data_IF_768175716087
#
_entry.id   IF_768175716087
#
_cell.length_a   1.000
_cell.length_b   1.000
_cell.length_c   1.000
_cell.angle_alpha   90.00
_cell.angle_beta   90.00
_cell.angle_gamma   90.00
#
_symmetry.space_group_name_H-M   'P 1'
#
loop_
_entity.id
_entity.type
_entity.pdbx_description
1 polymer ?
#
# COMPACT_ATOMS: atom_id res chain seq x y z
N UNK A 1 27.57 41.99 -20.60
CA UNK A 1 26.14 42.68 -20.43
C UNK A 1 25.36 41.62 -21.36
N UNK A 2 24.85 40.88 -20.94
CA UNK A 2 23.55 40.08 -21.95
C UNK A 2 22.68 40.55 -22.79
N UNK A 3 22.78 40.69 -24.08
CA UNK A 3 21.80 41.15 -24.81
C UNK A 3 20.90 40.08 -24.59
N UNK A 4 19.84 41.09 -24.00
CA UNK A 4 18.19 40.50 -24.31
C UNK A 4 17.65 40.40 -25.26
N UNK A 5 17.90 38.92 -25.62
CA UNK A 5 17.50 38.47 -27.05
C UNK A 5 15.88 38.54 -26.71
N UNK A 6 15.14 39.48 -27.43
CA UNK A 6 14.11 39.30 -27.84
C UNK A 6 13.61 38.11 -28.64
N UNK A 7 12.37 37.80 -27.75
CA UNK A 7 12.32 36.43 -28.95
C UNK A 7 11.33 36.60 -30.05
N UNK A 8 11.45 35.81 -31.09
CA UNK A 8 11.00 36.53 -32.19
C UNK A 8 9.91 36.05 -32.50
N UNK A 9 8.91 37.16 -32.76
CA UNK A 9 7.32 37.49 -32.57
C UNK A 9 6.83 36.00 -33.23
N UNK A 10 6.83 35.67 -34.39
CA UNK A 10 6.84 34.59 -35.12
C UNK A 10 6.27 33.32 -34.56
N UNK A 11 7.70 33.08 -34.10
CA UNK A 11 8.33 31.45 -32.96
C UNK A 11 7.42 31.77 -32.14
N UNK A 12 7.07 32.83 -31.31
CA UNK A 12 6.19 32.70 -29.78
C UNK A 12 4.30 32.86 -30.81
N UNK A 13 3.91 33.11 -31.85
CA UNK A 13 2.90 33.15 -32.36
C UNK A 13 2.94 31.35 -32.36
N UNK A 14 3.72 30.44 -33.69
CA UNK A 14 3.90 29.34 -33.46
C UNK A 14 4.01 28.38 -31.88
N UNK A 15 4.62 28.89 -31.24
CA UNK A 15 4.57 28.12 -29.93
C UNK A 15 3.16 28.67 -28.70
N UNK A 16 2.26 29.51 -29.25
CA UNK A 16 1.25 29.56 -28.31
C UNK A 16 0.08 28.76 -29.06
N UNK A 17 0.46 28.57 -30.84
CA UNK A 17 -0.32 27.84 -31.15
C UNK A 17 0.15 25.90 -31.25
N UNK A 18 1.27 25.96 -30.69
CA UNK A 18 1.05 24.62 -30.25
C UNK A 18 0.65 24.11 -28.71
N UNK A 19 1.05 25.15 -27.39
CA UNK A 19 0.07 25.20 -26.59
C UNK A 19 -1.32 25.17 -26.70
N UNK A 20 -1.90 25.74 -27.56
CA UNK A 20 -3.45 25.14 -28.02
C UNK A 20 -3.91 24.29 -28.17
N UNK A 21 -2.89 23.76 -28.85
CA UNK A 21 -2.94 22.31 -29.08
C UNK A 21 -2.78 21.39 -28.26
N UNK A 22 -1.76 21.12 -27.54
CA UNK A 22 -1.92 20.81 -26.44
C UNK A 22 -2.64 20.74 -25.17
N UNK A 23 -3.86 21.66 -25.06
CA UNK A 23 -4.73 22.34 -24.31
C UNK A 23 -5.95 21.74 -24.70
N UNK A 24 -5.77 20.76 -25.94
CA UNK A 24 -6.86 20.21 -27.12
C UNK A 24 -6.66 18.85 -27.28
N UNK A 25 -5.54 18.52 -26.41
CA UNK A 25 -5.27 16.89 -26.91
C UNK A 25 -4.68 16.28 -28.05
N UNK A 26 -4.41 17.57 -28.98
CA UNK A 26 -4.35 17.37 -30.23
C UNK A 26 -2.35 17.33 -30.66
N UNK A 27 -2.53 16.35 -30.13
CA UNK A 27 -0.23 16.34 -29.87
C UNK A 27 0.63 16.59 -31.43
N UNK A 28 0.12 15.33 -32.33
CA UNK A 28 0.42 15.41 -33.57
C UNK A 28 0.65 17.30 -34.03
N UNK A 29 -0.55 17.77 -33.89
CA UNK A 29 -0.72 18.87 -34.31
C UNK A 29 0.30 20.24 -33.95
N UNK A 30 0.32 20.23 -32.37
CA UNK A 30 0.95 20.52 -31.59
C UNK A 30 3.01 20.20 -31.61
N UNK A 31 3.24 19.01 -32.58
CA UNK A 31 4.34 19.12 -32.27
C UNK A 31 4.83 19.53 -33.62
N UNK A 32 3.84 19.96 -34.77
CA UNK A 32 3.95 20.51 -36.03
C UNK A 32 4.34 21.80 -35.94
N UNK A 33 3.47 22.66 -34.89
CA UNK A 33 3.81 23.58 -34.65
C UNK A 33 5.06 24.26 -33.98
N UNK A 34 5.25 23.69 -32.77
CA UNK A 34 6.72 23.82 -31.97
C UNK A 34 7.44 23.75 -32.87
N UNK A 35 7.65 22.50 -33.70
CA UNK A 35 9.08 22.37 -35.30
C UNK A 35 8.85 23.44 -35.36
N UNK A 36 8.25 23.87 -36.30
CA UNK A 36 7.70 25.74 -36.63
C UNK A 36 8.59 26.65 -36.07
N UNK A 37 8.43 26.80 -34.90
CA UNK A 37 8.93 27.72 -33.85
C UNK A 37 10.37 27.63 -33.76
N UNK A 38 10.59 26.13 -33.38
CA UNK A 38 12.33 25.93 -33.31
C UNK A 38 13.14 25.96 -34.28
N UNK A 39 12.39 26.34 -35.73
CA UNK A 39 12.82 26.43 -37.14
C UNK A 39 13.14 27.81 -37.23
N UNK A 40 12.72 28.76 -36.73
CA UNK A 40 12.69 30.05 -36.63
C UNK A 40 13.85 30.64 -34.82
N UNK A 41 13.76 29.94 -34.53
CA UNK A 41 14.14 30.28 -33.02
C UNK A 41 15.02 28.77 -32.39
N UNK A 42 15.93 28.39 -33.32
CA UNK A 42 16.62 27.28 -32.77
C UNK A 42 17.41 27.46 -31.16
N UNK A 43 17.82 28.54 -30.93
CA UNK A 43 18.58 29.01 -29.72
C UNK A 43 17.66 29.42 -28.17
N UNK A 44 16.15 28.83 -28.39
CA UNK A 44 15.08 29.44 -27.34
C UNK A 44 15.35 27.96 -26.66
N UNK A 45 15.74 27.64 -25.49
CA UNK A 45 15.70 26.78 -25.03
C UNK A 45 14.48 26.02 -24.20
N UNK A 46 13.48 27.09 -23.78
CA UNK A 46 12.46 27.09 -23.66
C UNK A 46 11.13 26.06 -25.06
N UNK A 47 10.91 25.86 -25.99
CA UNK A 47 10.91 25.24 -27.13
C UNK A 47 11.09 23.93 -27.03
N UNK A 48 12.33 23.22 -27.01
CA UNK A 48 12.92 22.45 -26.88
C UNK A 48 12.32 21.23 -25.63
N UNK A 49 11.72 22.36 -24.62
CA UNK A 49 11.16 21.94 -23.15
C UNK A 49 9.96 21.60 -23.52
N UNK A 50 8.73 22.34 -23.65
CA UNK A 50 7.61 22.26 -24.97
C UNK A 50 7.89 21.25 -25.50
N UNK A 51 8.24 20.72 -26.54
CA UNK A 51 8.65 19.80 -27.61
C UNK A 51 9.01 18.53 -26.91
N UNK A 52 9.13 18.42 -25.82
CA UNK A 52 9.94 17.40 -24.97
C UNK A 52 8.29 16.81 -24.13
N UNK A 53 7.77 18.18 -23.71
CA UNK A 53 6.60 17.67 -23.04
C UNK A 53 5.07 16.93 -24.43
N UNK A 54 5.59 17.57 -25.43
CA UNK A 54 4.44 17.01 -26.65
C UNK A 54 4.50 15.84 -27.20
N UNK A 55 6.52 15.34 -27.13
CA UNK A 55 6.65 14.02 -27.03
C UNK A 55 6.11 12.87 -26.35
N UNK A 56 6.42 13.20 -24.49
CA UNK A 56 5.79 12.69 -23.49
C UNK A 56 4.66 12.36 -23.75
N UNK A 57 3.89 13.34 -24.62
CA UNK A 57 2.50 12.93 -24.29
C UNK A 57 2.09 12.07 -25.42
N UNK A 58 2.45 11.64 -26.62
CA UNK A 58 2.78 10.68 -27.06
C UNK A 58 3.34 9.51 -27.03
N UNK A 59 4.21 9.27 -25.37
CA UNK A 59 5.07 8.48 -25.23
C UNK A 59 6.06 8.35 -26.20
N UNK A 60 6.31 9.07 -26.90
CA UNK A 60 7.52 8.91 -27.35
C UNK A 60 9.12 9.45 -26.69
N UNK A 61 9.21 8.35 -25.07
CA UNK A 61 10.09 8.86 -24.41
C UNK A 61 11.69 9.46 -24.70
N UNK A 62 12.34 8.36 -25.22
CA UNK A 62 13.73 8.59 -26.17
C UNK A 62 13.46 9.85 -26.33
N UNK A 63 13.02 10.07 -27.68
CA UNK A 63 12.99 11.80 -28.05
C UNK A 63 12.71 13.01 -27.45
N UNK A 64 11.83 12.85 -26.49
CA UNK A 64 11.55 13.93 -25.28
C UNK A 64 13.02 14.31 -24.74
N UNK A 65 13.82 12.60 -23.83
CA UNK A 65 15.11 13.45 -23.54
C UNK A 65 15.79 13.64 -24.19
N UNK A 66 16.00 13.54 -25.56
CA UNK A 66 16.67 14.35 -26.81
C UNK A 66 16.57 15.40 -26.51
N UNK A 67 15.67 16.16 -26.56
CA UNK A 67 14.77 17.34 -26.89
C UNK A 67 15.48 18.39 -25.47
N UNK A 68 15.19 17.51 -24.48
CA UNK A 68 15.69 18.47 -22.83
C UNK A 68 17.77 18.47 -22.99
N UNK A 69 18.16 17.21 -23.65
CA UNK A 69 19.48 17.56 -23.53
C UNK A 69 19.54 18.81 -25.27
N UNK A 70 18.89 18.61 -25.53
CA UNK A 70 18.80 19.94 -27.23
C UNK A 70 18.99 21.47 -25.85
N UNK A 71 17.96 21.04 -24.95
CA UNK A 71 17.63 22.30 -24.25
C UNK A 71 18.97 22.32 -23.69
N UNK A 72 19.60 21.69 -22.87
CA UNK A 72 20.84 22.01 -21.93
C UNK A 72 21.99 22.42 -22.64
N UNK A 73 22.00 21.65 -23.91
CA UNK A 73 23.58 22.39 -25.22
C UNK A 73 22.88 23.81 -24.59
N UNK A 74 22.17 24.10 -24.83
CA UNK A 74 21.87 25.84 -24.99
C UNK A 74 22.54 26.60 -23.83
N UNK A 75 21.60 25.91 -22.58
CA UNK A 75 21.92 26.35 -21.35
C UNK A 75 22.18 25.24 -20.55
N UNK A 76 23.16 25.36 -20.09
CA UNK A 76 23.27 24.06 -18.96
C UNK A 76 22.99 24.35 -17.89
N UNK A 77 22.97 25.08 -16.97
CA UNK A 77 22.03 25.91 -16.03
C UNK A 77 20.54 25.26 -16.16
N UNK A 78 19.66 25.01 -17.13
CA UNK A 78 18.50 25.30 -17.29
C UNK A 78 18.07 24.50 -16.17
N UNK A 79 17.24 24.75 -14.88
CA UNK A 79 17.20 24.17 -14.36
C UNK A 79 15.71 23.33 -14.56
N UNK A 80 14.37 23.50 -15.07
CA UNK A 80 13.03 23.18 -15.94
C UNK A 80 13.52 21.98 -16.75
N UNK A 81 14.66 22.14 -17.25
CA UNK A 81 14.99 20.98 -18.26
C UNK A 81 15.02 19.69 -17.45
N UNK A 82 16.03 20.14 -16.51
CA UNK A 82 16.53 18.66 -15.31
C UNK A 82 15.75 18.54 -14.68
N UNK A 83 14.23 19.32 -14.42
CA UNK A 83 12.88 18.45 -14.01
C UNK A 83 12.24 17.89 -14.62
N UNK A 84 12.03 18.12 -15.49
CA UNK A 84 11.41 17.21 -17.14
C UNK A 84 12.42 16.05 -17.44
N UNK A 85 13.56 16.17 -17.58
CA UNK A 85 14.50 15.10 -17.47
C UNK A 85 14.36 13.47 -15.88
N UNK A 86 13.73 14.49 -15.08
CA UNK A 86 14.06 13.90 -13.60
C UNK A 86 12.28 13.05 -14.13
N UNK A 87 11.72 14.03 -13.98
CA UNK A 87 10.36 12.66 -14.37
C UNK A 87 10.43 11.84 -15.56
N UNK A 88 10.75 12.09 -16.74
CA UNK A 88 11.35 10.95 -17.75
C UNK A 88 11.84 9.93 -17.35
N UNK A 89 12.84 10.26 -16.84
CA UNK A 89 13.58 8.91 -16.39
C UNK A 89 12.58 8.05 -15.07
N UNK A 90 11.52 8.72 -14.39
CA UNK A 90 11.51 8.01 -13.66
C UNK A 90 10.13 7.39 -14.23
N UNK A 91 9.78 8.04 -14.99
CA UNK A 91 8.31 7.26 -16.69
C UNK A 91 9.32 6.23 -16.70
N UNK A 92 10.53 6.18 -17.18
CA UNK A 92 11.30 4.77 -18.17
C UNK A 92 12.20 3.96 -17.00
N UNK A 93 11.42 4.16 -15.90
CA UNK A 93 12.37 3.17 -14.61
C UNK A 93 13.97 3.41 -14.39
N UNK A 94 14.30 4.46 -14.49
CA UNK A 94 15.53 5.18 -14.71
C UNK A 94 15.71 6.12 -13.44
N UNK A 95 15.86 5.15 -12.13
CA UNK A 95 15.62 5.86 -10.81
C UNK A 95 16.96 6.71 -10.77
N UNK A 96 18.09 5.86 -10.77
CA UNK A 96 19.44 7.03 -10.20
C UNK A 96 19.51 7.88 -10.99
N UNK A 97 19.22 8.08 -12.76
CA UNK A 97 19.45 9.11 -13.64
C UNK A 97 18.10 10.35 -13.27
N UNK A 98 16.88 9.65 -12.42
CA UNK A 98 15.82 10.73 -12.16
C UNK A 98 16.54 11.50 -11.41
N UNK A 99 16.99 10.61 -10.11
CA UNK A 99 17.69 11.36 -8.71
C UNK A 99 18.52 12.42 -9.17
N UNK A 100 19.31 11.87 -9.61
CA UNK A 100 20.60 13.22 -10.41
C UNK A 100 20.01 14.52 -10.85
N UNK A 101 19.24 13.80 -11.64
CA UNK A 101 17.97 15.00 -12.83
C UNK A 101 17.58 16.15 -11.88
N UNK A 102 16.76 15.71 -10.71
CA UNK A 102 16.10 16.44 -9.77
C UNK A 102 17.13 17.24 -8.79
N UNK A 103 18.07 16.75 -8.66
CA UNK A 103 19.48 17.29 -7.73
C UNK A 103 20.23 18.23 -8.52
N UNK A 104 20.32 18.31 -9.83
CA UNK A 104 20.96 19.31 -10.53
C UNK A 104 19.57 20.47 -10.75
N UNK A 105 18.19 19.67 -10.87
CA UNK A 105 16.90 20.96 -10.97
C UNK A 105 17.24 22.03 -9.69
N UNK A 106 17.03 21.27 -8.47
CA UNK A 106 17.32 22.10 -7.12
C UNK A 106 18.60 23.06 -7.17
N UNK A 107 20.09 22.04 -7.57
CA UNK A 107 20.70 23.27 -7.87
C UNK A 107 20.79 24.54 -8.43
N UNK A 108 20.26 24.43 -9.30
CA UNK A 108 20.10 25.34 -10.39
C UNK A 108 18.99 26.27 -10.13
N UNK A 109 18.22 25.95 -8.83
CA UNK A 109 17.22 27.32 -8.64
C UNK A 109 15.83 26.62 -8.55
N UNK A 110 15.46 25.32 -9.53
CA UNK A 110 14.45 24.78 -9.04
C UNK A 110 13.62 24.37 -7.85
N UNK A 111 12.41 25.27 -7.10
CA UNK A 111 12.42 25.26 -5.84
C UNK A 111 10.77 25.20 -5.73
N UNK A 112 10.79 24.07 -6.64
CA UNK A 112 8.39 23.81 -6.89
C UNK A 112 8.11 22.59 -5.80
N UNK A 113 7.21 22.84 -5.34
CA UNK A 113 6.48 21.56 -4.63
C UNK A 113 6.42 20.57 -5.09
N UNK A 114 6.14 20.30 -6.92
CA UNK A 114 6.29 19.11 -7.64
C UNK A 114 7.14 18.00 -7.44
N UNK A 115 8.74 19.22 -7.57
CA UNK A 115 9.44 18.26 -7.22
C UNK A 115 9.94 17.27 -6.26
N UNK A 116 9.65 17.99 -4.82
CA UNK A 116 10.03 17.66 -3.69
C UNK A 116 8.66 16.45 -3.75
N UNK A 117 7.33 16.40 -3.98
CA UNK A 117 6.82 15.33 -3.81
C UNK A 117 7.31 14.33 -4.80
N UNK A 118 7.73 14.59 -6.05
CA UNK A 118 8.66 13.24 -7.17
C UNK A 118 9.76 12.68 -5.93
N UNK A 119 10.47 13.91 -5.81
CA UNK A 119 11.63 13.31 -4.54
C UNK A 119 11.02 12.20 -3.38
N UNK A 120 10.25 12.53 -3.09
CA UNK A 120 9.29 12.14 -1.61
C UNK A 120 8.89 10.76 -2.15
N UNK A 121 8.06 10.76 -3.60
CA UNK A 121 7.70 8.93 -4.27
C UNK A 121 8.56 8.41 -4.29
N UNK A 122 9.93 8.98 -5.18
CA UNK A 122 10.96 7.87 -5.22
C UNK A 122 11.74 7.38 -3.87
N UNK A 123 12.08 8.44 -2.99
CA UNK A 123 12.18 7.55 -1.65
C UNK A 123 11.51 6.80 -0.96
N UNK A 124 9.87 6.68 -1.03
CA UNK A 124 9.51 5.75 -0.33
C UNK A 124 9.36 4.82 -1.51
N UNK A 125 9.21 4.48 -3.07
CA UNK A 125 9.86 3.32 -3.63
C UNK A 125 10.76 2.50 -2.84
N UNK A 126 11.76 3.42 -2.92
CA UNK A 126 12.96 2.83 -2.10
C UNK A 126 13.31 2.57 -0.71
N UNK A 127 11.69 2.51 -0.11
CA UNK A 127 11.61 1.71 1.38
C UNK A 127 12.80 3.03 1.96
N UNK A 128 12.84 4.28 1.85
CA UNK A 128 13.36 5.00 2.41
C UNK A 128 12.53 6.28 3.10
N UNK A 129 11.75 5.95 4.20
CA UNK A 129 10.74 6.76 4.81
C UNK A 129 11.23 8.19 5.50
N UNK A 130 12.42 8.18 5.64
CA UNK A 130 12.96 9.20 6.41
C UNK A 130 13.19 10.27 5.71
N UNK A 131 13.14 9.80 4.24
CA UNK A 131 14.21 10.67 3.13
C UNK A 131 12.72 11.17 2.07
N UNK A 132 11.31 10.16 2.30
CA UNK A 132 10.65 10.32 1.46
C UNK A 132 9.70 11.70 2.35
N UNK A 133 9.59 11.30 4.01
CA UNK A 133 8.37 12.17 4.70
C UNK A 133 9.49 13.53 4.65
N UNK A 134 10.82 13.71 4.40
CA UNK A 134 11.56 15.01 4.48
C UNK A 134 11.22 15.39 3.12
N UNK A 135 10.97 15.20 2.37
CA UNK A 135 10.71 15.73 1.03
C UNK A 135 9.18 16.05 0.56
N UNK A 136 8.22 15.20 1.02
CA UNK A 136 6.89 15.43 1.59
C UNK A 136 6.83 16.54 2.36
N UNK A 137 7.56 16.75 3.33
CA UNK A 137 7.33 17.97 4.43
C UNK A 137 7.62 19.60 3.44
N UNK A 138 8.91 19.37 2.66
CA UNK A 138 9.53 20.23 1.90
C UNK A 138 8.27 20.58 0.63
N UNK A 139 7.39 19.33 0.19
CA UNK A 139 6.46 19.50 -0.53
C UNK A 139 4.91 20.25 -0.27
N UNK A 140 5.15 20.01 0.87
CA UNK A 140 3.88 20.62 1.76
C UNK A 140 4.20 22.81 1.92
N UNK A 141 5.62 21.96 2.85
CA UNK A 141 6.04 23.74 3.05
C UNK A 141 5.80 25.21 1.39
N UNK A 142 6.48 24.29 0.45
CA UNK A 142 6.09 25.09 -0.92
C UNK A 142 4.57 25.28 -1.21
N UNK A 143 3.46 24.40 -1.10
CA UNK A 143 2.45 24.29 -1.51
C UNK A 143 1.52 23.82 0.11
N UNK A 144 1.16 24.68 0.52
CA UNK A 144 0.05 24.29 2.07
C UNK A 144 -0.85 23.67 1.60
N UNK A 145 -1.32 23.52 0.54
CA UNK A 145 -2.93 22.79 0.35
C UNK A 145 -2.79 21.80 -0.56
N UNK A 146 -1.56 21.07 -0.52
CA UNK A 146 -0.45 19.86 -1.04
C UNK A 146 -1.47 18.69 -0.66
N UNK A 147 -2.36 18.29 -0.82
CA UNK A 147 -3.29 16.79 -0.07
C UNK A 147 -2.51 15.74 -0.35
N UNK A 148 -2.07 15.50 -1.35
CA UNK A 148 -0.99 14.13 -1.76
C UNK A 148 -0.20 13.53 -1.01
N UNK A 149 0.64 14.75 -0.62
CA UNK A 149 1.80 14.66 -0.24
C UNK A 149 1.34 14.75 1.45
N UNK A 150 0.55 15.00 1.84
CA UNK A 150 0.12 15.16 3.46
C UNK A 150 -0.39 13.67 3.72
N UNK A 151 -0.81 12.96 2.75
CA UNK A 151 -2.09 11.68 2.86
C UNK A 151 -0.76 10.81 2.83
N UNK A 152 0.33 11.17 2.17
CA UNK A 152 1.81 10.06 1.23
C UNK A 152 2.13 10.16 3.27
N UNK A 153 2.52 11.36 3.69
CA UNK A 153 2.89 11.61 4.61
C UNK A 153 2.63 10.78 5.81
N UNK A 154 0.99 10.73 6.18
CA UNK A 154 0.28 10.19 7.26
C UNK A 154 0.64 8.54 6.90
N UNK A 155 0.47 7.87 5.75
CA UNK A 155 0.17 6.60 5.30
C UNK A 155 2.17 6.08 5.80
N UNK A 156 2.95 6.89 5.75
CA UNK A 156 4.50 6.30 6.28
C UNK A 156 4.50 6.19 7.42
N UNK A 157 3.68 7.12 8.53
CA UNK A 157 3.93 7.17 9.72
C UNK A 157 2.62 5.76 10.15
N UNK A 158 1.87 5.79 9.73
CA UNK A 158 1.01 4.72 9.87
C UNK A 158 1.84 3.13 9.54
N UNK A 159 2.05 3.17 8.78
CA UNK A 159 3.39 1.81 8.33
C UNK A 159 4.08 1.69 9.35
N UNK A 160 4.63 2.36 9.67
CA UNK A 160 5.80 2.59 10.82
C UNK A 160 5.57 2.06 11.93
N UNK A 161 4.03 2.40 12.39
CA UNK A 161 3.87 2.16 13.46
C UNK A 161 3.62 3.54 14.79
N UNK A 162 4.08 4.45 14.08
CA UNK A 162 3.84 6.08 14.75
C UNK A 162 2.69 6.51 14.90
N UNK A 163 2.28 5.95 15.55
CA UNK A 163 0.82 6.65 15.41
C UNK A 163 0.54 7.77 16.35
N UNK A 164 1.00 8.30 17.22
CA UNK A 164 1.39 9.88 17.37
C UNK A 164 1.54 11.00 16.28
N UNK A 165 2.27 10.54 15.32
CA UNK A 165 2.96 11.26 14.32
C UNK A 165 1.91 11.43 13.43
N UNK A 166 1.34 9.79 12.90
CA UNK A 166 0.36 9.81 12.33
C UNK A 166 -0.65 10.63 12.62
N UNK A 167 -1.61 10.03 13.97
CA UNK A 167 -2.76 11.06 14.14
C UNK A 167 -2.67 12.51 13.66
N UNK A 168 -1.25 13.29 14.07
CA UNK A 168 -0.95 15.00 14.07
C UNK A 168 -1.00 15.00 12.82
N UNK A 169 -0.94 14.17 11.40
CA UNK A 169 -0.39 14.38 9.89
C UNK A 169 -1.93 14.68 9.92
N UNK A 170 -2.57 13.36 10.16
CA UNK A 170 -3.94 13.34 9.89
C UNK A 170 -4.86 14.07 10.30
N UNK A 171 -4.72 15.21 11.52
CA UNK A 171 -5.27 16.59 11.96
C UNK A 171 -4.59 17.40 11.09
N UNK A 172 -3.12 17.48 10.99
CA UNK A 172 -3.42 18.69 9.90
C UNK A 172 -3.93 18.76 8.36
N UNK A 173 -3.98 16.90 7.75
CA UNK A 173 -4.91 17.02 6.72
C UNK A 173 -6.37 17.50 6.54
N UNK A 174 -6.91 16.90 7.56
CA UNK A 174 -8.63 17.46 7.69
C UNK A 174 -8.36 18.98 8.14
N UNK A 175 -7.21 19.61 8.56
CA UNK A 175 -7.36 21.15 8.87
C UNK A 175 -6.96 21.69 7.78
N UNK A 176 -6.37 20.99 6.47
CA UNK A 176 -6.24 21.98 5.34
C UNK A 176 -6.92 21.42 3.78
N UNK A 177 -7.78 20.36 4.30
CA UNK A 177 -9.32 20.03 2.88
C UNK A 177 -9.67 19.35 4.29
N UNK A 178 -11.41 20.21 5.16
CA UNK A 178 -12.39 19.74 5.78
C UNK A 178 -13.34 18.55 4.62
N UNK A 179 -12.64 18.80 3.22
CA UNK A 179 -13.79 17.68 2.83
C UNK A 179 -13.18 16.79 1.84
N UNK A 180 -12.07 16.07 2.52
CA UNK A 180 -11.29 15.48 1.96
C UNK A 180 -11.53 13.96 2.36
N UNK A 181 -12.14 12.95 2.09
CA UNK A 181 -12.95 11.43 2.45
C UNK A 181 -11.64 10.69 3.39
N UNK A 182 -10.35 10.91 2.40
CA UNK A 182 -9.38 9.97 2.98
C UNK A 182 -8.80 10.11 4.49
N UNK A 183 -9.06 11.80 5.16
CA UNK A 183 -8.50 12.32 6.12
C UNK A 183 -9.28 11.61 6.98
N UNK A 184 -10.48 11.83 7.02
CA UNK A 184 -11.74 11.13 8.29
C UNK A 184 -11.19 9.78 8.31
N UNK A 185 -11.18 9.06 6.98
CA UNK A 185 -11.39 7.49 7.02
C UNK A 185 -9.87 6.90 7.61
N UNK A 186 -9.03 7.43 7.17
CA UNK A 186 -7.68 7.39 7.77
C UNK A 186 -7.54 7.60 9.52
N UNK A 187 -7.74 8.65 9.77
CA UNK A 187 -8.09 8.81 10.99
C UNK A 187 -8.67 7.89 12.27
N UNK A 188 -10.26 7.65 11.43
CA UNK A 188 -10.62 6.52 12.37
C UNK A 188 -10.72 5.29 12.45
N UNK A 189 -9.70 4.55 11.45
CA UNK A 189 -8.70 3.64 11.29
C UNK A 189 -7.84 3.84 12.56
N UNK A 190 -6.96 4.66 12.53
CA UNK A 190 -5.68 4.72 13.09
C UNK A 190 -6.48 4.87 14.68
N UNK A 191 -7.30 5.22 15.41
CA UNK A 191 -8.24 5.39 16.36
C UNK A 191 -8.45 4.09 16.88
N UNK A 192 -8.81 3.47 15.98
CA UNK A 192 -9.48 2.02 16.49
C UNK A 192 -8.37 1.24 16.13
N UNK A 193 -7.15 1.37 15.97
CA UNK A 193 -5.89 0.38 15.87
C UNK A 193 -5.04 1.37 17.25
N UNK A 194 -5.36 2.27 17.49
CA UNK A 194 -4.96 2.46 18.94
C UNK A 194 -5.70 2.19 20.26
N UNK A 195 -6.99 1.57 19.83
CA UNK A 195 -7.80 1.33 20.94
C UNK A 195 -8.61 2.40 21.46
N UNK A 196 -8.71 3.74 20.97
CA UNK A 196 -9.08 4.66 20.95
C UNK A 196 -11.19 4.16 20.24
N UNK A 197 -11.58 3.28 20.50
CA UNK A 197 -12.63 3.11 20.19
C UNK A 197 -13.85 4.43 20.05
N UNK A 198 -14.14 5.45 20.72
CA UNK A 198 -14.38 6.24 21.47
C UNK A 198 -14.04 7.50 20.04
N UNK A 199 -12.73 7.88 20.03
CA UNK A 199 -12.31 8.77 19.03
C UNK A 199 -12.93 8.30 18.05
N UNK A 200 -12.46 7.18 17.42
CA UNK A 200 -12.73 6.52 15.79
C UNK A 200 -14.07 6.92 15.79
N UNK A 201 -15.08 6.65 16.92
CA UNK A 201 -16.83 6.66 16.20
C UNK A 201 -17.04 8.21 16.46
N UNK A 202 -16.43 9.29 16.68
CA UNK A 202 -16.61 10.30 16.42
C UNK A 202 -16.04 10.96 16.01
N UNK A 203 -14.93 10.53 14.87
CA UNK A 203 -14.59 10.80 13.72
C UNK A 203 -15.40 10.33 12.98
N UNK A 204 -15.40 9.19 12.79
CA UNK A 204 -17.12 8.56 11.80
C UNK A 204 -18.21 9.16 11.91
N UNK A 205 -18.61 9.46 12.90
CA UNK A 205 -19.97 10.32 12.89
C UNK A 205 -20.14 11.89 12.24
N UNK A 206 -18.82 12.57 12.97
CA UNK A 206 -18.87 13.64 11.82
C UNK A 206 -18.51 13.87 10.36
N UNK A 207 -17.59 12.41 10.25
CA UNK A 207 -17.56 12.19 8.63
C UNK A 207 -19.21 12.08 8.06
N UNK A 208 -19.66 11.10 8.96
CA UNK A 208 -21.28 10.71 8.02
C UNK A 208 -22.33 12.28 7.99
N UNK A 209 -22.09 13.29 9.14
CA UNK A 209 -22.66 14.36 8.97
C UNK A 209 -21.86 15.03 7.65
N UNK A 210 -21.04 15.24 6.98
CA UNK A 210 -20.02 15.88 5.92
C UNK A 210 -20.52 15.01 4.95
N UNK A 211 -20.35 14.20 4.83
CA UNK A 211 -20.63 12.81 3.93
C UNK A 211 -21.68 12.06 3.63
N UNK A 212 -22.99 12.32 4.24
CA UNK A 212 -24.35 11.68 4.29
C UNK A 212 -25.02 10.77 3.58
N UNK A 213 -24.16 11.22 2.05
CA UNK A 213 -24.66 10.21 0.96
C UNK A 213 -24.21 8.97 0.57
N UNK A 214 -22.84 9.15 1.00
CA UNK A 214 -21.65 8.01 1.44
C UNK A 214 -22.14 6.95 2.24
N UNK A 215 -22.19 5.46 2.02
CA UNK A 215 -22.46 4.56 2.96
C UNK A 215 -20.75 4.02 3.84
N UNK A 216 -19.75 4.55 3.16
CA UNK A 216 -18.94 3.73 3.45
C UNK A 216 -18.39 4.34 5.01
N UNK A 217 -18.34 5.47 5.55
CA UNK A 217 -18.37 5.84 7.23
C UNK A 217 -19.45 4.77 7.79
N UNK A 218 -20.66 4.59 7.41
CA UNK A 218 -21.34 3.68 8.05
C UNK A 218 -20.84 2.29 8.21
N UNK A 219 -20.34 2.07 7.28
CA UNK A 219 -19.71 0.40 6.96
C UNK A 219 -18.67 0.27 8.05
N UNK A 220 -17.70 1.26 7.87
CA UNK A 220 -16.94 1.63 9.33
C UNK A 220 -17.13 1.49 10.70
N UNK A 221 -18.38 2.26 10.72
CA UNK A 221 -18.69 2.54 11.79
C UNK A 221 -19.46 0.77 12.15
N UNK A 222 -20.14 -0.27 11.36
CA UNK A 222 -20.03 -1.71 11.56
C UNK A 222 -18.67 -2.23 12.23
N UNK A 223 -17.75 -1.77 11.54
CA UNK A 223 -16.51 -2.49 12.13
C UNK A 223 -16.28 -2.43 13.83
N UNK A 224 -16.50 -0.54 14.05
CA UNK A 224 -16.02 -0.23 15.22
C UNK A 224 -17.17 -1.17 16.31
N UNK A 225 -18.94 -1.20 16.09
CA UNK A 225 -19.71 -2.41 16.64
C UNK A 225 -18.99 -3.52 16.61
N UNK A 226 -18.42 -4.13 15.68
CA UNK A 226 -18.14 -5.22 15.64
C UNK A 226 -16.96 -6.11 17.00
N UNK A 227 -16.10 -4.69 16.72
CA UNK A 227 -14.69 -5.00 17.54
C UNK A 227 -15.11 -4.29 18.98
N UNK A 228 -16.24 -3.61 19.60
CA UNK A 228 -16.46 -3.59 20.86
C UNK A 228 -17.95 -4.96 21.23
N UNK A 229 -17.43 -5.90 20.44
CA UNK A 229 -18.97 -6.64 20.65
C UNK A 229 -20.37 -6.57 20.81
N UNK A 230 -20.63 -4.86 20.33
CA UNK A 230 -22.00 -4.59 20.09
C UNK A 230 -23.06 -5.17 18.56
N UNK A 231 -22.75 -6.44 18.78
CA UNK A 231 -23.58 -7.36 18.16
C UNK A 231 -24.78 -6.57 17.18
N UNK A 232 -25.96 -6.26 18.45
CA UNK A 232 -26.97 -5.92 18.46
C UNK A 232 -27.14 -4.67 17.16
N UNK A 233 -26.30 -3.76 17.59
CA UNK A 233 -26.06 -2.01 17.14
C UNK A 233 -25.53 -2.56 15.34
N UNK A 234 -24.13 -3.24 15.64
CA UNK A 234 -24.12 -3.53 14.47
C UNK A 234 -24.56 -4.09 13.00
N UNK A 235 -25.69 -4.88 13.81
CA UNK A 235 -26.86 -5.57 12.86
C UNK A 235 -27.78 -4.91 12.19
N UNK A 236 -28.43 -4.15 13.13
CA UNK A 236 -29.39 -2.51 13.21
C UNK A 236 -28.56 -1.93 12.13
N UNK A 237 -27.88 -1.32 12.16
CA UNK A 237 -27.37 -0.78 11.41
C UNK A 237 -26.77 -0.86 9.89
N UNK A 238 -26.64 -2.74 9.89
CA UNK A 238 -26.24 -2.91 8.56
C UNK A 238 -27.57 -2.95 8.06
N UNK A 239 -28.59 -3.68 9.06
CA UNK A 239 -30.23 -3.27 7.71
C UNK A 239 -30.12 -1.86 7.53
N UNK A 240 -29.53 -0.81 8.38
CA UNK A 240 -29.89 0.93 7.70
C UNK A 240 -29.29 1.46 6.31
N UNK A 241 -27.78 0.23 6.43
CA UNK A 241 -27.05 0.16 5.50
C UNK A 241 -27.85 0.06 4.07
N UNK A 242 -27.94 -1.38 4.12
CA UNK A 242 -29.10 -2.18 3.35
C UNK A 242 -30.35 -1.52 2.53
N UNK A 243 -30.56 -1.15 4.04
CA UNK A 243 -32.38 -0.34 2.79
C UNK A 243 -32.30 0.86 2.78
N UNK A 244 -31.18 1.68 2.84
CA UNK A 244 -31.23 2.93 2.67
C UNK A 244 -30.66 3.54 1.41
N UNK A 245 -29.45 2.54 1.19
CA UNK A 245 -28.26 2.88 0.44
C UNK A 245 -28.27 2.42 -0.86
N UNK A 246 -27.89 2.78 -2.39
CA UNK A 246 -27.22 2.24 -3.53
C UNK A 246 -26.05 2.01 -3.45
N UNK A 247 -25.59 0.55 -2.57
CA UNK A 247 -24.26 0.08 -2.69
C UNK A 247 -23.44 0.52 -3.93
N UNK A 248 -22.46 1.23 -4.16
CA UNK A 248 -21.32 0.48 -5.29
C UNK A 248 -20.76 -0.30 -5.31
N UNK A 249 -20.41 -1.69 -5.87
CA UNK A 249 -19.60 -2.72 -5.96
C UNK A 249 -18.05 -2.81 -4.82
N UNK A 250 -17.18 -1.91 -4.19
CA UNK A 250 -16.18 -1.80 -3.54
C UNK A 250 -17.00 -1.96 -2.01
N UNK A 251 -18.20 -1.28 -2.27
CA UNK A 251 -18.71 -0.78 -0.70
C UNK A 251 -19.62 -1.86 0.04
N UNK A 252 -20.54 -2.68 -1.76
CA UNK A 252 -21.21 -4.09 -1.26
C UNK A 252 -19.86 -5.06 -0.68
N UNK A 253 -18.47 -4.95 -1.63
CA UNK A 253 -17.45 -5.96 -1.06
C UNK A 253 -17.36 -5.37 0.71
N UNK A 254 -16.78 -4.49 0.61
CA UNK A 254 -16.86 -3.91 2.06
C UNK A 254 -17.70 -4.71 2.96
N UNK A 255 -18.63 -4.11 2.76
CA UNK A 255 -20.04 -4.60 4.14
C UNK A 255 -19.67 -6.48 3.65
N UNK A 256 -19.95 -6.95 3.14
CA UNK A 256 -19.48 -8.75 3.12
C UNK A 256 -18.76 -8.47 4.00
N UNK A 257 -17.58 -8.34 4.01
CA UNK A 257 -16.30 -8.18 5.08
C UNK A 257 -16.76 -8.17 6.35
N UNK A 258 -17.51 -6.94 6.67
CA UNK A 258 -18.01 -6.99 8.03
C UNK A 258 -18.96 -7.69 8.43
N UNK A 259 -19.78 -8.21 7.63
CA UNK A 259 -20.71 -9.20 7.81
C UNK A 259 -20.71 -10.21 8.30
N UNK A 260 -19.14 -10.92 7.71
CA UNK A 260 -18.57 -12.08 8.00
C UNK A 260 -18.03 -11.61 9.41
N UNK A 261 -17.17 -10.66 9.55
CA UNK A 261 -17.00 -10.75 10.97
C UNK A 261 -17.77 -9.96 12.38
N UNK A 262 -19.12 -9.99 11.78
CA UNK A 262 -19.86 -10.06 12.78
C UNK A 262 -20.22 -11.37 12.82
N UNK A 263 -20.74 -12.07 12.16
CA UNK A 263 -21.33 -13.96 12.49
C UNK A 263 -20.42 -14.50 13.09
N UNK A 264 -18.65 -14.13 13.05
CA UNK A 264 -17.76 -14.90 13.90
C UNK A 264 -18.32 -14.26 15.07
N UNK A 265 -18.71 -13.67 15.56
CA UNK A 265 -18.85 -13.20 17.19
C UNK A 265 -20.05 -14.27 17.69
N UNK A 266 -20.87 -14.81 16.84
CA UNK A 266 -21.53 -15.81 17.15
C UNK A 266 -20.92 -17.10 16.79
N UNK A 267 -20.23 -17.35 16.22
CA UNK A 267 -19.53 -18.38 15.65
C UNK A 267 -20.41 -19.28 14.48
N UNK A 268 -21.02 -18.82 13.89
CA UNK A 268 -21.79 -19.08 12.69
C UNK A 268 -21.17 -18.86 11.07
N UNK A 269 -20.32 -19.94 11.33
CA UNK A 269 -19.46 -20.12 9.93
C UNK A 269 -20.16 -20.54 8.71
N UNK A 270 -21.40 -21.01 8.55
CA UNK A 270 -21.89 -21.35 7.19
C UNK A 270 -22.19 -19.92 6.69
N UNK A 271 -22.80 -18.66 7.47
CA UNK A 271 -22.69 -17.41 7.37
C UNK A 271 -21.45 -16.34 7.00
N UNK A 272 -20.28 -16.69 7.70
CA UNK A 272 -19.48 -16.34 7.47
C UNK A 272 -18.70 -16.81 5.90
N UNK A 273 -18.81 -17.81 5.52
CA UNK A 273 -18.75 -18.17 4.70
C UNK A 273 -19.09 -17.83 3.17
N UNK A 274 -20.95 -17.69 3.07
CA UNK A 274 -21.30 -17.16 2.51
C UNK A 274 -21.17 -15.66 2.44
N UNK A 275 -20.58 -14.69 3.19
CA UNK A 275 -20.47 -13.22 3.02
C UNK A 275 -19.01 -13.12 2.10
N UNK A 276 -18.08 -13.72 2.64
CA UNK A 276 -16.98 -14.17 2.14
C UNK A 276 -16.56 -14.70 0.73
N UNK A 277 -17.62 -15.47 0.33
CA UNK A 277 -17.26 -15.84 -1.03
C UNK A 277 -18.86 -14.49 -1.86
N UNK A 278 -19.24 -13.69 -1.14
CA UNK A 278 -19.74 -12.60 -2.49
C UNK A 278 -19.00 -11.69 -2.14
N UNK A 279 -17.87 -11.42 -1.40
CA UNK A 279 -16.75 -10.29 -0.96
C UNK A 279 -15.63 -10.56 -2.08
N UNK A 280 -15.58 -11.99 -2.17
CA UNK A 280 -14.66 -12.68 -3.93
C UNK A 280 -15.55 -11.97 -5.10
N UNK A 281 -16.87 -12.70 -4.69
CA UNK A 281 -17.20 -12.01 -6.00
C UNK A 281 -17.23 -11.05 -6.80
N UNK A 282 -17.64 -9.78 -5.56
CA UNK A 282 -17.82 -8.83 -5.80
C UNK A 282 -15.92 -7.83 -6.43
N UNK A 283 -14.62 -8.52 -5.59
CA UNK A 283 -13.29 -8.21 -5.90
C UNK A 283 -13.20 -8.52 -7.57
N UNK A 284 -13.93 -9.88 -7.77
CA UNK A 284 -14.08 -10.21 -9.09
C UNK A 284 -14.58 -9.61 -10.18
N UNK A 285 -15.66 -8.25 -10.04
CA UNK A 285 -16.16 -7.40 -10.35
C UNK A 285 -15.31 -6.34 -11.05
N UNK A 286 -14.82 -5.69 -9.90
CA UNK A 286 -14.13 -4.49 -10.00
C UNK A 286 -12.48 -5.04 -10.80
N UNK A 287 -12.34 -6.13 -10.67
CA UNK A 287 -10.71 -6.47 -11.52
C UNK A 287 -10.70 -7.82 -11.62
N UNK A 288 -11.49 -8.33 -12.29
CA UNK A 288 -10.96 -10.53 -12.52
C UNK A 288 -10.24 -10.87 -12.33
N UNK A 289 -8.93 -10.20 -11.97
CA UNK A 289 -7.56 -10.71 -11.76
C UNK A 289 -7.34 -10.87 -10.23
N UNK A 290 -8.35 -9.89 -9.65
CA UNK A 290 -7.84 -9.44 -8.27
C UNK A 290 -8.33 -10.59 -7.36
N UNK A 291 -7.64 -11.59 -6.60
CA UNK A 291 -7.66 -12.71 -5.43
C UNK A 291 -8.74 -12.39 -4.34
N UNK A 292 -8.51 -11.22 -3.84
CA UNK A 292 -9.20 -10.96 -3.19
C UNK A 292 -8.56 -11.78 -1.32
N UNK A 293 -7.10 -10.93 -1.77
CA UNK A 293 -6.66 -12.08 -0.43
C UNK A 293 -7.32 -11.85 0.86
N UNK A 294 -7.57 -10.91 1.61
CA UNK A 294 -8.66 -10.83 2.60
C UNK A 294 -9.59 -12.05 2.58
N UNK A 295 -10.46 -11.85 2.19
CA UNK A 295 -11.66 -12.95 1.84
C UNK A 295 -11.21 -14.27 1.78
N UNK A 296 -10.26 -14.26 0.91
CA UNK A 296 -9.99 -15.78 0.64
C UNK A 296 -9.00 -16.54 1.83
N UNK A 297 -8.17 -15.86 2.22
CA UNK A 297 -7.18 -16.13 3.92
C UNK A 297 -8.17 -16.61 5.09
N UNK A 298 -9.53 -15.80 4.79
CA UNK A 298 -10.38 -15.37 5.81
C UNK A 298 -11.62 -17.47 5.64
N UNK A 299 -11.38 -17.48 4.07
CA UNK A 299 -12.31 -18.68 4.09
C UNK A 299 -11.88 -19.80 3.92
N UNK A 300 -10.31 -20.01 3.83
CA UNK A 300 -9.13 -20.82 3.67
C UNK A 300 -9.29 -21.35 5.37
N UNK A 301 -9.24 -20.26 6.41
CA UNK A 301 -9.51 -20.93 8.54
C UNK A 301 -10.97 -21.86 8.52
N UNK A 302 -12.22 -20.67 7.59
CA UNK A 302 -13.16 -21.36 7.73
C UNK A 302 -13.28 -22.95 7.24
N UNK A 303 -12.71 -23.19 6.16
CA UNK A 303 -12.77 -24.15 5.22
C UNK A 303 -11.65 -25.69 6.39
N UNK A 304 -11.02 -24.95 7.10
CA UNK A 304 -9.87 -26.03 7.96
C UNK A 304 -10.92 -26.31 9.61
N UNK A 305 -11.27 -25.36 9.93
CA UNK A 305 -12.47 -25.23 10.95
C UNK A 305 -13.84 -26.24 10.87
N UNK A 306 -14.03 -26.12 9.43
CA UNK A 306 -15.07 -27.09 8.97
C UNK A 306 -14.82 -28.41 8.21
N UNK A 307 -13.35 -28.72 8.28
CA UNK A 307 -12.51 -30.00 7.92
C UNK A 307 -12.86 -30.23 6.20
N UNK A 308 -13.26 -29.19 5.69
CA UNK A 308 -13.47 -29.10 4.17
C UNK A 308 -12.11 -29.07 3.48
N UNK A 309 -11.02 -29.79 3.58
CA UNK A 309 -9.82 -29.78 3.27
C UNK A 309 -9.08 -29.59 1.48
N UNK A 310 -9.94 -29.97 1.00
CA UNK A 310 -10.03 -29.56 -0.53
C UNK A 310 -10.24 -28.23 -0.91
N UNK A 311 -11.09 -27.17 0.32
CA UNK A 311 -11.45 -26.07 0.04
C UNK A 311 -10.31 -25.26 0.47
N UNK A 312 -9.52 -25.38 1.60
CA UNK A 312 -8.53 -25.14 2.58
C UNK A 312 -7.22 -25.00 1.48
N UNK A 313 -7.19 -26.05 0.84
CA UNK A 313 -6.00 -26.07 0.16
C UNK A 313 -6.02 -25.32 -1.35
N UNK A 314 -6.98 -25.32 -2.16
CA UNK A 314 -7.21 -24.33 -3.21
C UNK A 314 -7.52 -22.88 -2.39
N UNK A 315 -7.91 -22.41 -1.59
CA UNK A 315 -7.56 -20.95 -0.87
C UNK A 315 -6.08 -20.81 -0.27
N UNK A 316 -5.58 -21.55 0.39
CA UNK A 316 -3.75 -21.42 0.40
C UNK A 316 -3.55 -21.33 -1.18
N UNK A 317 -3.30 -22.32 -1.87
CA UNK A 317 -2.93 -21.97 -2.91
C UNK A 317 -2.59 -20.96 -3.76
N UNK A 318 -4.00 -20.53 -3.39
CA UNK A 318 -4.54 -18.89 -4.42
C UNK A 318 -3.54 -17.84 -3.81
N UNK A 319 -3.84 -18.23 -2.16
CA UNK A 319 -2.96 -16.98 -1.96
C UNK A 319 -0.94 -16.97 -1.93
N UNK A 320 -0.62 -18.43 -1.97
CA UNK A 320 0.84 -18.26 -2.01
C UNK A 320 1.10 -18.03 -3.75
N UNK A 321 0.08 -18.23 -4.69
CA UNK A 321 0.79 -17.61 -6.00
C UNK A 321 0.17 -16.30 -6.27
N UNK A 322 -0.08 -15.39 -4.94
CA UNK A 322 -0.45 -14.07 -5.04
C UNK A 322 0.91 -13.20 -4.38
N UNK A 323 1.01 -12.06 -4.90
CA UNK A 323 1.75 -11.31 -4.56
C UNK A 323 1.71 -10.29 -3.20
N UNK A 324 0.84 -10.61 -2.85
CA UNK A 324 0.38 -10.06 -1.31
C UNK A 324 1.50 -11.20 -0.30
N UNK A 325 2.56 -10.63 0.07
CA UNK A 325 3.24 -11.42 1.29
C UNK A 325 2.64 -11.35 2.45
N UNK A 326 1.50 -10.18 2.91
CA UNK A 326 0.94 -10.30 4.34
C UNK A 326 0.06 -11.74 4.03
N UNK A 327 -0.68 -12.43 3.36
CA UNK A 327 -1.29 -13.70 2.91
C UNK A 327 -0.97 -14.92 2.65
N UNK A 328 0.02 -14.37 1.46
CA UNK A 328 0.97 -15.53 1.08
C UNK A 328 1.77 -16.57 2.24
N UNK A 329 2.71 -15.43 3.41
CA UNK A 329 3.39 -16.02 4.52
C UNK A 329 2.46 -17.24 5.22
N UNK A 330 1.86 -16.69 5.74
CA UNK A 330 0.73 -17.67 6.79
C UNK A 330 0.29 -18.94 6.01
N UNK A 331 -0.17 -18.78 4.50
CA UNK A 331 -0.72 -19.94 3.76
C UNK A 331 0.16 -20.85 3.67
N UNK A 332 1.58 -20.43 3.66
CA UNK A 332 3.14 -21.39 3.55
C UNK A 332 2.66 -22.58 4.95
N UNK A 333 1.97 -22.38 5.89
CA UNK A 333 1.83 -22.89 7.06
C UNK A 333 0.52 -23.73 6.70
N UNK A 334 -0.53 -23.00 6.37
CA UNK A 334 -2.07 -23.74 6.50
C UNK A 334 -1.79 -24.84 5.29
N UNK A 335 -1.38 -24.52 3.85
CA UNK A 335 -1.84 -25.56 3.01
C UNK A 335 -0.64 -26.86 3.29
N UNK A 336 0.34 -26.79 3.66
CA UNK A 336 0.90 -28.19 4.23
C UNK A 336 0.13 -28.88 5.57
N UNK A 337 -0.80 -28.14 6.35
CA UNK A 337 -1.53 -28.64 7.40
C UNK A 337 -2.81 -28.90 7.11
N UNK A 338 -3.30 -28.28 6.07
CA UNK A 338 -4.38 -28.95 5.37
C UNK A 338 -4.58 -30.06 4.21
N UNK A 339 -3.06 -30.71 3.97
CA UNK A 339 -2.59 -31.59 3.73
C UNK A 339 -2.61 -32.98 4.18
N UNK A 340 -1.98 -32.40 5.52
CA UNK A 340 -1.84 -33.19 6.68
C UNK A 340 -3.44 -33.67 7.60
N UNK A 341 -3.95 -32.80 7.59
CA UNK A 341 -5.28 -33.12 8.35
C UNK A 341 -6.39 -34.05 7.14
N UNK A 342 -6.17 -34.13 6.15
CA UNK A 342 -6.58 -34.47 4.88
C UNK A 342 -6.17 -36.03 4.92
N UNK A 343 -5.24 -36.81 6.16
CA UNK A 343 -4.54 -37.63 5.78
C UNK A 343 -3.41 -37.97 4.55
N UNK A 344 -3.07 -37.09 3.79
CA UNK A 344 -1.88 -36.82 2.64
C UNK A 344 -0.79 -36.29 3.46
N UNK A 345 -0.10 -37.90 4.04
CA UNK A 345 0.94 -37.11 4.89
C UNK A 345 2.31 -36.90 3.99
N UNK A 346 2.24 -37.74 3.24
CA UNK A 346 3.64 -37.97 2.28
C UNK A 346 3.31 -35.65 1.24
N UNK A 347 2.43 -35.45 0.73
CA UNK A 347 2.40 -34.65 0.10
C UNK A 347 2.10 -33.39 0.98
N UNK A 348 1.96 -33.33 2.62
CA UNK A 348 2.08 -32.22 3.64
C UNK A 348 3.62 -32.39 3.81
N UNK A 349 4.36 -33.43 4.03
CA UNK A 349 5.67 -33.44 4.22
C UNK A 349 6.49 -32.79 3.24
N UNK A 350 6.27 -33.07 1.54
CA UNK A 350 7.07 -32.30 0.81
C UNK A 350 6.58 -31.10 0.72
N UNK A 351 5.39 -30.18 0.96
CA UNK A 351 5.12 -28.99 0.98
C UNK A 351 5.33 -28.23 2.41
N UNK A 352 5.47 -29.15 3.66
CA UNK A 352 6.34 -28.58 4.91
C UNK A 352 7.94 -28.06 4.20
N UNK A 353 8.62 -29.07 3.24
CA UNK A 353 9.88 -28.57 3.07
C UNK A 353 10.05 -27.64 1.91
N UNK A 354 9.39 -27.35 1.09
CA UNK A 354 9.08 -26.09 -0.15
C UNK A 354 8.61 -25.25 0.97
N UNK A 355 7.66 -25.22 1.84
CA UNK A 355 7.51 -24.16 2.36
C UNK A 355 8.61 -23.46 3.40
N UNK A 356 9.35 -23.94 4.19
CA UNK A 356 10.65 -23.53 4.28
C UNK A 356 11.77 -22.73 3.86
N UNK A 357 11.30 -23.69 2.39
CA UNK A 357 12.70 -22.78 1.50
C UNK A 357 12.61 -21.67 0.71
N UNK A 358 11.31 -21.64 0.98
CA UNK A 358 10.24 -20.54 0.03
C UNK A 358 10.49 -18.99 1.29
N UNK A 359 10.00 -19.51 2.53
CA UNK A 359 9.82 -18.58 3.56
C UNK A 359 11.58 -18.46 4.09
N UNK A 360 12.33 -19.33 3.78
CA UNK A 360 14.07 -18.95 3.70
C UNK A 360 14.11 -17.60 2.95
N UNK A 361 14.24 -18.11 2.00
CA UNK A 361 14.19 -17.05 0.29
C UNK A 361 13.46 -15.74 0.81
N UNK A 362 12.13 -15.64 0.99
CA UNK A 362 11.49 -14.60 1.40
C UNK A 362 12.42 -13.98 2.55
N UNK A 363 12.59 -14.04 3.69
CA UNK A 363 13.48 -13.91 4.97
C UNK A 363 14.82 -12.95 4.41
N UNK A 364 15.50 -14.10 3.60
CA UNK A 364 16.81 -13.38 3.25
C UNK A 364 16.47 -12.17 2.60
N UNK A 365 15.58 -12.07 1.40
CA UNK A 365 15.16 -10.54 1.18
C UNK A 365 14.43 -9.77 1.83
N UNK A 366 13.61 -9.94 2.76
CA UNK A 366 13.03 -9.07 3.64
C UNK A 366 13.29 -9.63 4.96
N UNK A 367 14.54 -9.53 5.58
CA UNK A 367 15.11 -9.63 6.79
C UNK A 367 13.61 -8.89 7.67
N UNK A 368 13.29 -7.87 7.70
CA UNK A 368 12.18 -7.00 9.01
C UNK A 368 10.52 -8.19 8.96
N UNK A 369 10.48 -8.96 8.11
CA UNK A 369 9.37 -9.60 7.90
C UNK A 369 9.02 -10.84 8.86
N UNK A 370 8.93 -10.49 10.68
CA UNK A 370 8.92 -11.74 11.46
C UNK A 370 8.29 -12.46 11.11
N UNK A 371 7.11 -12.46 10.45
CA UNK A 371 6.39 -13.65 9.98
C UNK A 371 7.05 -14.51 9.33
N UNK A 372 7.66 -14.21 8.57
CA UNK A 372 8.24 -15.38 7.69
C UNK A 372 8.73 -16.25 8.22
N UNK A 373 9.93 -15.57 9.46
CA UNK A 373 10.80 -16.46 10.45
C UNK A 373 9.30 -17.42 11.46
N UNK A 374 8.52 -16.84 12.08
CA UNK A 374 7.11 -17.61 12.55
C UNK A 374 6.94 -18.87 11.81
N UNK A 375 6.31 -18.61 10.35
CA UNK A 375 5.42 -19.40 9.88
C UNK A 375 6.69 -20.53 9.15
N UNK A 376 7.93 -20.01 8.96
CA UNK A 376 9.43 -20.90 8.93
C UNK A 376 9.20 -21.61 10.21
N UNK A 377 9.46 -21.58 11.26
CA UNK A 377 9.63 -22.43 12.53
C UNK A 377 8.24 -23.16 12.94
N UNK A 378 7.33 -22.59 12.62
CA UNK A 378 5.96 -23.58 12.22
C UNK A 378 6.20 -24.85 11.51
N UNK A 379 6.74 -24.55 10.34
CA UNK A 379 6.56 -25.57 9.26
C UNK A 379 7.97 -26.66 10.10
N UNK A 380 8.86 -26.16 10.83
CA UNK A 380 10.18 -26.74 11.25
C UNK A 380 9.62 -28.01 12.30
N UNK A 381 8.75 -27.20 12.61
CA UNK A 381 8.39 -27.88 14.18
C UNK A 381 7.42 -28.93 13.66
N UNK A 382 6.36 -28.77 12.68
CA UNK A 382 5.99 -30.11 12.30
C UNK A 382 6.63 -31.25 11.53
N UNK A 383 7.82 -31.21 10.83
CA UNK A 383 8.73 -31.77 10.25
C UNK A 383 9.77 -32.19 11.45
N UNK A 384 9.94 -32.13 12.61
CA UNK A 384 10.31 -32.96 13.56
C UNK A 384 12.04 -31.81 13.44
N UNK A 385 11.79 -31.03 13.30
CA UNK A 385 13.40 -30.14 13.18
C UNK A 385 13.39 -29.45 14.45
N UNK A 386 13.34 -29.66 15.46
CA UNK A 386 13.21 -29.12 16.92
C UNK A 386 14.28 -27.93 17.06
N UNK A 387 15.55 -28.60 17.11
CA UNK A 387 16.33 -27.16 16.89
C UNK A 387 16.40 -25.97 16.67
N UNK A 388 16.49 -26.34 15.00
CA UNK A 388 16.30 -24.90 13.94
C UNK A 388 15.14 -24.48 13.93
N UNK A 389 14.03 -25.36 14.85
CA UNK A 389 13.31 -24.09 15.33
C UNK A 389 12.69 -23.46 16.32
N UNK A 390 13.40 -23.88 17.28
CA UNK A 390 14.00 -23.20 18.56
C UNK A 390 14.79 -22.01 18.09
N UNK A 391 15.82 -21.93 17.30
CA UNK A 391 16.88 -21.05 16.80
C UNK A 391 16.09 -19.31 16.41
N UNK A 392 15.13 -19.91 15.18
CA UNK A 392 14.31 -19.31 15.44
C UNK A 392 13.13 -18.18 15.59
N UNK A 393 13.23 -19.43 17.02
CA UNK A 393 12.15 -18.47 18.05
C UNK A 393 12.89 -17.59 18.77
N UNK A 394 13.99 -18.12 19.31
CA UNK A 394 14.73 -17.09 20.10
C UNK A 394 15.52 -15.82 19.42
N UNK A 395 15.66 -16.03 17.77
CA UNK A 395 15.83 -14.77 17.37
C UNK A 395 14.89 -13.86 16.93
N UNK A 396 13.33 -14.41 17.17
CA UNK A 396 12.01 -13.61 16.99
C UNK A 396 11.97 -12.74 18.36
N UNK A 397 12.37 -13.63 19.49
CA UNK A 397 12.64 -12.92 20.65
C UNK A 397 13.84 -12.06 21.08
N UNK A 398 14.71 -11.97 20.37
CA UNK A 398 15.78 -11.00 20.39
C UNK A 398 15.31 -9.64 19.66
N UNK A 399 14.33 -9.59 18.83
CA UNK A 399 13.86 -8.46 17.85
C UNK A 399 12.80 -7.71 18.86
N UNK A 400 12.00 -8.98 18.93
CA UNK A 400 10.68 -8.51 20.37
C UNK A 400 10.72 -9.08 21.64
N UNK A 401 11.30 -8.97 22.56
CA UNK A 401 11.23 -9.71 23.54
C UNK A 401 10.37 -9.83 24.79
N UNK A 402 8.80 -9.15 24.01
CA UNK A 402 7.75 -9.03 24.73
C UNK A 402 7.17 -9.25 24.06
N UNK A 403 6.91 -10.10 23.05
CA UNK A 403 5.74 -11.00 22.39
C UNK A 403 5.13 -11.87 22.80
N UNK A 404 4.14 -11.84 23.06
CA UNK A 404 3.32 -13.06 23.68
C UNK A 404 3.35 -14.12 22.92
N UNK A 405 2.94 -13.92 21.38
CA UNK A 405 2.51 -14.64 20.34
C UNK A 405 4.39 -15.43 19.87
N UNK A 406 5.32 -14.85 20.09
CA UNK A 406 7.12 -15.42 20.06
C UNK A 406 7.25 -16.41 21.22
N UNK A 407 6.96 -16.10 22.22
CA UNK A 407 6.79 -16.82 23.37
C UNK A 407 5.69 -18.40 23.28
N UNK A 408 4.59 -17.41 22.61
CA UNK A 408 3.58 -19.04 22.39
C UNK A 408 4.35 -19.99 21.52
N UNK A 409 4.62 -19.68 20.04
CA UNK A 409 5.66 -20.01 19.63
C UNK A 409 6.89 -21.17 20.23
N UNK A 410 7.37 -20.53 20.74
CA UNK A 410 8.70 -21.28 21.20
C UNK A 410 7.68 -22.08 22.21
N UNK A 411 7.19 -21.92 23.25
CA UNK A 411 6.44 -22.60 24.11
C UNK A 411 5.90 -24.38 23.56
N UNK A 412 5.63 -24.23 22.63
CA UNK A 412 4.52 -25.35 21.51
C UNK A 412 6.08 -26.42 20.80
N UNK A 413 7.47 -25.20 20.08
CA UNK A 413 8.09 -25.99 19.83
C UNK A 413 8.69 -26.97 21.04
N UNK A 414 8.97 -26.05 22.29
CA UNK A 414 9.48 -26.97 23.52
C UNK A 414 8.12 -28.56 23.81
N UNK A 415 7.36 -27.87 23.89
CA UNK A 415 6.04 -29.03 24.12
C UNK A 415 6.61 -30.13 23.26
N UNK A 416 6.21 -29.91 21.61
CA UNK A 416 6.59 -31.25 20.77
C UNK A 416 8.05 -31.79 20.70
N UNK A 417 9.09 -30.88 21.61
CA UNK A 417 10.12 -31.93 21.30
C UNK A 417 10.17 -32.62 22.91
N UNK A 418 9.21 -32.59 23.69
CA UNK A 418 8.97 -32.75 24.92
C UNK A 418 10.18 -32.52 26.13
N UNK A 419 10.08 -31.38 25.85
CA UNK A 419 10.50 -30.33 27.19
C UNK A 419 9.74 -29.58 27.94
N UNK A 420 8.63 -30.46 28.64
CA UNK A 420 7.13 -29.85 29.08
C UNK A 420 7.44 -28.94 30.21
N UNK A 421 8.64 -28.49 31.11
CA UNK A 421 8.77 -27.79 32.10
C UNK A 421 9.49 -26.42 31.49
N UNK A 422 10.00 -26.70 30.62
CA UNK A 422 10.73 -25.43 29.62
C UNK A 422 8.86 -24.68 28.85
N UNK A 423 8.23 -25.46 28.64
CA UNK A 423 6.81 -24.86 27.65
C UNK A 423 6.25 -24.65 28.48
N UNK A 424 6.37 -25.20 29.50
CA UNK A 424 5.34 -24.29 30.77
C UNK A 424 5.62 -22.96 31.31
N UNK A 425 6.87 -22.27 31.50
CA UNK A 425 7.84 -21.51 31.67
C UNK A 425 7.26 -20.56 30.64
N UNK A 426 7.33 -20.88 29.40
CA UNK A 426 7.27 -19.85 28.12
C UNK A 426 5.67 -19.65 28.09
N UNK A 427 5.41 -20.31 28.18
CA UNK A 427 3.89 -20.24 28.15
C UNK A 427 3.25 -19.56 29.06
N UNK A 428 3.88 -19.51 30.54
CA UNK A 428 3.11 -18.67 31.63
C UNK A 428 4.00 -17.09 31.50
N UNK A 429 4.73 -17.06 30.61
CA UNK A 429 5.50 -15.96 30.13
C UNK A 429 4.91 -15.18 28.81
N UNK A 430 3.91 -15.55 27.74
CA UNK A 430 3.39 -15.18 26.85
C UNK A 430 1.77 -15.30 27.54
N UNK A 431 1.28 -15.27 28.37
CA UNK A 431 0.36 -15.13 29.11
C UNK A 431 0.53 -14.23 30.04
N UNK A 432 1.06 -13.67 30.37
CA UNK A 432 1.71 -12.72 31.78
C UNK A 432 2.07 -11.48 30.67
N UNK A 433 1.79 -11.19 29.44
CA UNK A 433 2.00 -10.09 28.04
C UNK A 433 0.80 -9.85 27.32
N UNK A 434 -0.14 -10.76 27.98
CA UNK A 434 -1.35 -10.80 27.03
C UNK A 434 -2.55 -9.99 28.43
#
# INVERSE_FOLDING_TARGET
MEEIRMANPESVEYLNQARYFVGAEKYDDALEYINKAIAIDKLNKELYVQKSIILANLDQYTEAIEELKNALKIDKAYAEAYFHLGNLYLMTGEQASGLESYNKAIANGFDDSQIFFNLGLMYEEDGNDELAIRNYTKAILKDPLRVDARVRKAKIFISNGKQQEALEALNELILADPDLYDGYHLKALLLADMGDLDGAMNVLDEAIGLFPKDPSFQIDKVNIYVVREEANKARDLVKVIEDTYELETDQKRHLELEKARLYALDAEIDSIVDCLIRAKAYSKELDPNDIDAEATFLLANCYLETKDYPAAIACSKELIDSDNLAYAIPSYYTLPYAYEQSGEEDKAKAQYNDSISKLRAITLNNPEILDGYLFRALCLKEIGQYEKALELSEYLLKVEQNSSTFHSLKAEILYAKGDEDAAKAEKATSESLN
#
